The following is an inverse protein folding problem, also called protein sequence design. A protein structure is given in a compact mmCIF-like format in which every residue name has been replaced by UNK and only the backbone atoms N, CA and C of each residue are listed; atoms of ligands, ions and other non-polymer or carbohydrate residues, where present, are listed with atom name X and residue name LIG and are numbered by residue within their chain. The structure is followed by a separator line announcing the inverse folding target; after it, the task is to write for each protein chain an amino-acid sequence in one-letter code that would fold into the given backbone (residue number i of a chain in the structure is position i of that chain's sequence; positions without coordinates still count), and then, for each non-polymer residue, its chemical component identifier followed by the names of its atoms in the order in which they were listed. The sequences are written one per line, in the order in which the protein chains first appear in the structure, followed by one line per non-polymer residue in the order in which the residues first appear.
data_IF_684065565606
#
_entry.id   IF_684065565606
#
_cell.length_a   1.000
_cell.length_b   1.000
_cell.length_c   1.000
_cell.angle_alpha   90.00
_cell.angle_beta   90.00
_cell.angle_gamma   90.00
#
_symmetry.space_group_name_H-M   'P 1'
#
loop_
_entity.id
_entity.type
_entity.pdbx_description
1 polymer ?
#
# COMPACT_ATOMS: atom_id res chain seq x y z
N UNK A 1 4.07 31.27 6.82
CA UNK A 1 4.08 31.63 8.21
C UNK A 1 2.74 31.09 9.38
N UNK A 2 1.89 31.02 9.10
CA UNK A 2 0.42 30.86 9.68
C UNK A 2 0.15 29.51 9.51
N UNK A 3 0.48 28.74 8.48
CA UNK A 3 0.91 27.29 8.41
C UNK A 3 1.83 26.50 9.08
N UNK A 4 3.13 27.40 9.21
CA UNK A 4 4.42 26.50 9.89
C UNK A 4 4.04 26.24 11.43
N UNK A 5 3.23 27.68 12.22
CA UNK A 5 2.73 28.09 13.31
C UNK A 5 1.98 26.47 13.77
N UNK A 6 0.52 26.72 12.94
CA UNK A 6 0.19 24.91 13.28
C UNK A 6 0.54 23.50 13.22
N UNK A 7 1.84 23.90 12.44
CA UNK A 7 2.13 22.59 12.05
C UNK A 7 3.33 22.51 13.35
N UNK A 8 4.36 23.72 13.90
CA UNK A 8 5.00 23.46 15.34
C UNK A 8 3.84 23.51 16.19
N UNK A 9 2.42 23.61 16.42
CA UNK A 9 1.64 23.09 17.73
C UNK A 9 1.38 21.95 17.33
N UNK A 10 1.95 21.00 16.49
CA UNK A 10 0.96 19.66 16.67
C UNK A 10 -0.51 19.36 16.10
N UNK A 11 -1.09 20.52 15.11
CA UNK A 11 -1.95 20.33 13.91
C UNK A 11 -2.04 20.28 12.75
N UNK A 12 -2.91 19.70 12.43
CA UNK A 12 -2.86 19.52 10.24
C UNK A 12 -3.40 21.19 9.95
N UNK A 13 -2.36 21.34 9.26
CA UNK A 13 -2.74 22.83 8.16
C UNK A 13 -2.96 22.13 7.02
N UNK A 14 -4.22 22.48 6.90
CA UNK A 14 -5.17 22.58 5.48
C UNK A 14 -5.02 23.59 4.81
N UNK A 15 -4.09 23.40 3.86
CA UNK A 15 -3.39 24.43 2.53
C UNK A 15 -4.16 24.19 1.52
N UNK A 16 -4.67 24.70 0.43
CA UNK A 16 -4.75 24.39 -0.90
C UNK A 16 -3.75 24.22 -1.83
N UNK A 17 -3.77 23.88 -3.05
CA UNK A 17 -2.97 22.94 -3.62
C UNK A 17 -2.30 24.24 -4.13
N UNK A 18 -0.98 24.35 -4.52
CA UNK A 18 0.20 26.33 -5.02
C UNK A 18 0.32 26.79 -3.61
N UNK A 19 -0.35 26.64 -2.39
CA UNK A 19 -0.04 27.56 -1.05
C UNK A 19 1.52 27.43 -0.99
N UNK A 20 2.58 26.84 -1.54
CA UNK A 20 3.52 26.25 -1.08
C UNK A 20 3.90 25.32 0.12
N UNK A 21 3.26 24.11 0.48
CA UNK A 21 3.41 23.65 1.44
C UNK A 21 4.83 22.97 2.02
N UNK A 22 5.37 22.69 0.94
CA UNK A 22 6.63 22.28 0.95
C UNK A 22 7.73 23.14 1.46
N UNK A 23 7.46 24.90 1.21
CA UNK A 23 8.21 25.15 1.83
C UNK A 23 7.75 25.70 3.20
N UNK A 24 6.32 25.52 3.56
CA UNK A 24 6.11 25.90 4.81
C UNK A 24 6.73 24.70 5.82
N UNK A 25 7.01 23.77 5.50
CA UNK A 25 7.19 22.46 6.71
C UNK A 25 8.73 22.36 7.02
N UNK A 26 9.59 23.67 5.85
CA UNK A 26 10.51 24.47 6.39
C UNK A 26 10.85 24.91 7.99
N UNK A 27 9.69 26.13 8.17
CA UNK A 27 9.83 26.29 9.42
C UNK A 27 9.78 25.83 10.77
N UNK A 28 8.91 24.44 10.42
CA UNK A 28 8.75 24.00 12.00
C UNK A 28 9.97 23.03 11.85
N UNK A 29 10.02 22.52 10.88
CA UNK A 29 11.09 21.42 10.87
C UNK A 29 12.03 22.11 11.16
N UNK A 30 13.12 23.24 11.00
CA UNK A 30 14.07 23.84 11.53
C UNK A 30 14.09 24.19 12.90
N UNK A 31 12.85 24.51 13.14
CA UNK A 31 12.77 24.97 14.67
C UNK A 31 12.39 23.64 15.86
N UNK A 32 12.13 22.68 15.06
CA UNK A 32 12.46 21.54 16.18
C UNK A 32 13.56 20.63 16.23
N UNK A 33 14.45 20.59 14.70
CA UNK A 33 15.44 20.23 14.73
C UNK A 33 16.68 20.81 15.69
N UNK A 34 16.58 22.49 16.09
CA UNK A 34 17.71 22.88 17.05
C UNK A 34 17.64 21.78 18.26
N UNK A 35 16.46 21.03 18.32
CA UNK A 35 16.37 20.12 19.77
C UNK A 35 16.94 18.70 19.78
N UNK A 36 18.04 18.48 18.31
CA UNK A 36 19.02 17.61 18.15
C UNK A 36 18.20 16.36 18.11
N UNK A 37 16.96 16.30 18.70
CA UNK A 37 16.24 15.13 18.77
C UNK A 37 15.77 14.03 17.60
N UNK A 38 15.76 14.77 16.18
CA UNK A 38 15.53 14.47 14.56
C UNK A 38 14.37 14.98 14.28
N UNK A 39 13.69 15.28 12.87
CA UNK A 39 12.64 15.63 12.71
C UNK A 39 12.06 14.80 11.43
N UNK A 40 11.41 14.03 11.26
CA UNK A 40 10.77 13.61 9.37
C UNK A 40 9.98 13.73 8.73
N UNK A 41 10.28 14.12 7.93
CA UNK A 41 9.36 14.70 6.82
C UNK A 41 8.78 13.54 5.91
N UNK A 42 7.37 12.93 6.10
CA UNK A 42 7.01 12.28 5.46
C UNK A 42 6.11 12.53 4.52
N UNK A 43 6.88 11.90 2.86
CA UNK A 43 5.99 11.72 1.69
C UNK A 43 5.43 10.87 1.02
N UNK A 44 4.21 10.65 0.00
CA UNK A 44 3.50 9.61 -0.27
C UNK A 44 4.80 8.75 -1.43
N UNK A 45 5.84 9.36 -1.91
CA UNK A 45 6.76 8.53 -2.35
C UNK A 45 8.15 8.74 -2.47
N UNK A 46 9.01 7.80 -3.29
CA UNK A 46 10.50 7.92 -3.52
C UNK A 46 10.92 9.62 -4.41
N UNK A 47 10.33 9.66 -5.25
CA UNK A 47 10.37 10.98 -5.98
C UNK A 47 10.41 12.55 -5.68
N UNK A 48 9.10 12.29 -4.45
CA UNK A 48 8.77 13.71 -3.37
C UNK A 48 9.79 14.01 -2.55
N UNK A 49 10.51 12.37 -1.97
CA UNK A 49 11.14 12.67 -0.96
C UNK A 49 12.38 13.18 -1.25
N UNK A 50 13.29 12.81 -2.88
CA UNK A 50 14.47 13.18 -3.16
C UNK A 50 14.24 14.36 -3.25
N UNK A 51 13.41 15.02 -4.25
CA UNK A 51 13.34 16.44 -4.64
C UNK A 51 13.08 17.02 -3.31
N UNK A 52 12.39 16.88 -2.18
CA UNK A 52 12.30 18.13 -1.61
C UNK A 52 13.49 18.06 -0.28
N UNK A 53 14.02 16.71 -0.13
CA UNK A 53 15.45 17.04 0.66
C UNK A 53 16.36 17.91 -0.57
N UNK A 54 16.28 17.60 -2.00
CA UNK A 54 17.34 17.91 -2.10
C UNK A 54 16.99 19.67 -2.46
N UNK A 55 15.79 20.36 -2.45
CA UNK A 55 15.52 21.46 -2.77
C UNK A 55 15.63 21.95 -1.48
N UNK A 56 14.75 21.52 -0.43
CA UNK A 56 14.60 21.81 0.65
C UNK A 56 15.62 22.40 1.65
N UNK A 57 16.38 21.01 0.96
CA UNK A 57 17.98 20.92 2.26
C UNK A 57 19.01 22.02 1.70
N UNK A 58 18.67 22.55 0.79
CA UNK A 58 19.45 23.85 0.51
C UNK A 58 19.40 24.66 1.74
N UNK A 59 18.32 24.90 1.71
CA UNK A 59 17.47 26.31 3.32
C UNK A 59 18.38 25.93 4.61
N UNK A 60 18.47 23.98 5.24
CA UNK A 60 18.49 23.41 5.72
C UNK A 60 20.31 23.69 6.02
N UNK A 61 21.03 23.42 5.38
CA UNK A 61 22.20 23.39 5.20
C UNK A 61 23.24 25.03 5.23
N UNK A 62 22.24 25.88 4.59
CA UNK A 62 22.51 27.54 4.98
C UNK A 62 22.21 27.80 6.41
N UNK A 63 21.35 27.46 6.75
CA UNK A 63 21.37 27.58 8.42
C UNK A 63 21.67 26.46 9.24
N UNK A 64 22.85 25.62 8.67
CA UNK A 64 24.05 24.58 9.53
C UNK A 64 23.10 23.31 10.24
N UNK A 65 22.34 22.74 9.29
CA UNK A 65 21.54 21.96 9.66
C UNK A 65 21.76 20.54 8.62
N UNK A 66 21.66 19.51 8.79
CA UNK A 66 22.15 18.13 8.22
C UNK A 66 20.48 17.73 8.26
N UNK A 67 20.63 17.37 6.49
CA UNK A 67 19.26 16.32 5.64
C UNK A 67 19.71 15.19 5.01
N UNK A 68 18.70 13.93 5.58
CA UNK A 68 18.79 13.33 5.06
C UNK A 68 17.54 12.93 4.30
N UNK A 69 17.87 11.72 3.37
CA UNK A 69 16.84 10.93 2.34
C UNK A 69 17.02 9.73 2.62
N UNK A 70 15.43 9.21 3.47
CA UNK A 70 15.40 7.70 3.25
C UNK A 70 14.17 7.13 1.47
N UNK A 71 14.69 5.94 1.26
CA UNK A 71 14.26 5.50 -0.20
C UNK A 71 14.36 4.22 -0.21
N UNK A 72 13.61 3.30 -1.16
CA UNK A 72 13.64 2.05 -1.36
C UNK A 72 15.32 1.60 -1.78
N UNK A 73 16.02 2.53 -2.31
CA UNK A 73 16.87 1.96 -3.01
C UNK A 73 18.29 1.76 -1.68
N UNK A 74 18.19 2.48 -1.05
CA UNK A 74 19.22 2.94 0.96
C UNK A 74 19.56 1.42 1.11
N UNK A 75 20.59 1.19 1.44
CA UNK A 75 21.33 0.19 2.21
C UNK A 75 21.19 0.63 3.97
N UNK A 76 21.52 -0.21 4.82
CA UNK A 76 21.42 -0.20 6.10
C UNK A 76 21.71 0.58 6.90
N UNK A 77 23.29 1.10 6.28
CA UNK A 77 24.73 1.66 6.51
C UNK A 77 24.30 3.18 6.22
N UNK A 78 24.07 3.17 5.37
CA UNK A 78 23.42 4.84 4.80
C UNK A 78 22.09 5.17 5.16
N UNK A 79 21.47 4.20 5.97
CA UNK A 79 20.01 4.61 6.56
C UNK A 79 20.02 5.35 7.68
N UNK A 80 20.90 4.28 8.78
CA UNK A 80 21.17 4.82 9.48
C UNK A 80 22.33 6.27 9.79
N UNK A 81 22.63 6.71 8.79
CA UNK A 81 23.46 8.18 8.64
C UNK A 81 22.58 9.08 8.07
N UNK A 82 21.64 8.62 7.51
CA UNK A 82 20.20 9.35 6.89
C UNK A 82 19.49 9.95 7.98
N UNK A 83 19.17 8.62 9.17
CA UNK A 83 18.22 9.28 10.44
C UNK A 83 19.14 10.13 10.93
N UNK A 84 20.14 9.85 11.31
CA UNK A 84 21.01 10.29 12.03
C UNK A 84 20.97 11.97 12.02
N UNK A 85 20.70 12.47 10.69
CA UNK A 85 20.88 13.75 10.41
C UNK A 85 19.53 14.73 11.17
N UNK A 86 19.97 15.77 11.27
CA UNK A 86 18.77 16.85 12.08
C UNK A 86 17.09 16.67 11.13
N UNK A 87 17.41 16.65 10.05
CA UNK A 87 15.78 16.50 9.30
C UNK A 87 15.85 15.14 8.60
N UNK A 88 15.01 14.31 8.43
CA UNK A 88 15.18 13.40 7.56
C UNK A 88 13.84 13.22 6.65
N UNK A 89 14.04 13.03 5.44
CA UNK A 89 13.12 12.87 4.19
C UNK A 89 12.80 11.44 4.33
N UNK A 90 11.30 10.77 4.29
CA UNK A 90 11.29 9.31 3.95
C UNK A 90 10.00 9.75 3.57
N UNK A 91 9.45 8.00 2.80
CA UNK A 91 8.12 7.99 2.75
C UNK A 91 7.52 7.14 3.19
N UNK A 92 6.26 7.49 3.37
CA UNK A 92 5.72 6.52 4.90
C UNK A 92 5.55 4.78 5.00
N UNK A 93 5.86 4.31 3.81
CA UNK A 93 6.35 2.62 3.56
C UNK A 93 7.93 2.47 4.01
N UNK A 94 8.96 3.24 3.47
CA UNK A 94 9.75 3.17 4.07
C UNK A 94 10.32 3.21 6.01
N UNK A 95 9.64 4.56 6.23
CA UNK A 95 9.67 4.36 7.43
C UNK A 95 9.18 3.24 8.64
N UNK A 96 8.01 2.76 8.00
CA UNK A 96 7.17 1.72 8.36
C UNK A 96 7.89 0.13 8.53
N UNK A 97 8.49 0.01 7.14
CA UNK A 97 9.50 -1.26 7.08
C UNK A 97 10.48 -1.17 7.78
N UNK A 98 11.41 0.06 8.35
CA UNK A 98 12.40 0.39 8.81
C UNK A 98 12.22 0.39 10.55
N UNK A 99 10.84 0.33 10.67
CA UNK A 99 10.80 0.14 12.03
C UNK A 99 10.07 -1.49 12.38
N UNK A 100 9.81 -2.43 11.97
CA UNK A 100 9.42 -3.81 11.38
C UNK A 100 10.84 -4.38 11.59
N UNK A 101 11.77 -3.96 11.18
CA UNK A 101 13.57 -4.54 10.43
C UNK A 101 13.96 -4.27 11.90
N UNK A 102 13.92 -2.78 12.74
CA UNK A 102 14.59 -2.47 13.67
C UNK A 102 13.93 -3.39 15.29
N UNK A 103 12.64 -3.95 15.03
CA UNK A 103 12.06 -4.83 15.99
C UNK A 103 12.41 -6.09 15.29
N UNK A 104 12.95 -6.41 14.57
CA UNK A 104 13.65 -7.69 14.35
C UNK A 104 15.03 -7.88 14.65
N UNK A 105 15.72 -6.76 15.12
CA UNK A 105 17.38 -6.81 15.60
C UNK A 105 17.25 -7.23 16.76
N UNK A 106 18.82 -8.39 17.00
CA UNK A 106 18.91 -8.33 18.57
C UNK A 106 19.65 -7.53 19.21
N UNK A 107 20.05 -6.68 18.43
CA UNK A 107 21.09 -5.44 18.82
C UNK A 107 20.88 -3.65 18.50
N UNK A 108 20.67 -3.01 20.09
CA UNK A 108 20.50 -1.99 19.74
C UNK A 108 21.43 -1.31 18.61
N UNK A 109 22.46 -1.66 18.77
CA UNK A 109 23.41 -0.75 17.53
C UNK A 109 23.10 -1.18 16.47
N UNK A 110 22.46 -2.36 16.40
CA UNK A 110 22.07 -2.36 14.87
C UNK A 110 20.73 -1.81 14.40
N UNK A 111 20.19 -0.98 15.05
CA UNK A 111 19.07 -0.10 14.35
C UNK A 111 19.15 1.08 13.70
N UNK A 112 18.47 1.43 13.21
CA UNK A 112 18.58 2.52 12.22
C UNK A 112 17.93 3.52 12.87
N UNK A 113 16.76 3.55 13.02
CA UNK A 113 15.89 4.86 13.64
C UNK A 113 16.72 5.03 15.15
N UNK A 114 16.35 6.56 15.53
CA UNK A 114 16.19 7.14 16.43
C UNK A 114 15.06 7.03 17.41
N UNK A 115 14.87 8.01 18.39
CA UNK A 115 13.91 8.58 19.06
C UNK A 115 12.42 9.13 17.79
N UNK A 116 11.27 8.70 18.15
CA UNK A 116 10.09 9.36 17.23
C UNK A 116 10.19 10.59 17.77
N UNK A 117 10.62 11.57 17.91
CA UNK A 117 10.31 13.03 18.09
C UNK A 117 9.33 13.58 17.52
N UNK A 118 9.70 14.17 16.40
CA UNK A 118 9.05 15.17 15.15
C UNK A 118 8.40 14.70 14.46
N UNK A 119 7.32 14.45 13.63
CA UNK A 119 6.42 13.79 12.57
C UNK A 119 6.08 14.87 11.75
N UNK A 120 6.49 15.34 10.16
CA UNK A 120 5.04 16.29 9.51
C UNK A 120 4.73 15.44 8.70
N UNK A 121 3.56 15.10 8.33
CA UNK A 121 3.19 14.25 6.91
C UNK A 121 2.66 15.33 6.39
N UNK A 122 3.40 15.10 4.84
CA UNK A 122 2.60 15.73 3.48
C UNK A 122 1.44 14.76 3.20
N UNK A 123 0.45 15.20 2.42
CA UNK A 123 -0.95 14.65 2.02
C UNK A 123 -1.58 13.43 3.32
N UNK A 124 -1.71 14.34 4.29
CA UNK A 124 -1.81 13.68 5.68
C UNK A 124 -2.98 12.69 5.51
N UNK A 125 -4.18 13.63 4.79
CA UNK A 125 -5.20 12.63 4.45
C UNK A 125 -4.84 11.35 3.74
N UNK A 126 -4.23 11.24 3.07
CA UNK A 126 -3.64 9.64 2.31
C UNK A 126 -3.12 8.53 3.05
N UNK A 127 -2.11 9.42 3.83
CA UNK A 127 -1.24 8.32 5.26
C UNK A 127 -2.08 7.95 6.26
N UNK A 128 -2.75 9.41 6.93
CA UNK A 128 -3.16 8.54 8.37
C UNK A 128 -4.95 8.28 8.02
N UNK A 129 -5.15 8.43 6.96
CA UNK A 129 -6.90 7.90 6.67
C UNK A 129 -7.18 7.00 5.90
N UNK A 130 -6.73 7.45 4.76
CA UNK A 130 -6.91 6.32 3.49
C UNK A 130 -6.53 5.35 3.26
N UNK A 131 -4.91 5.32 4.17
CA UNK A 131 -4.34 4.11 4.04
C UNK A 131 -3.78 3.94 5.51
N UNK A 132 -4.37 4.34 6.51
CA UNK A 132 -4.15 4.22 7.84
C UNK A 132 -4.06 2.38 8.52
N UNK A 133 -5.16 1.69 7.85
CA UNK A 133 -5.79 0.58 8.40
C UNK A 133 -4.62 -0.39 7.62
N UNK A 134 -3.86 -0.09 6.46
CA UNK A 134 -3.27 -0.43 5.95
C UNK A 134 -1.74 -1.47 6.67
N UNK A 135 -2.16 -2.91 6.65
CA UNK A 135 -0.90 -3.21 7.23
C UNK A 135 0.45 -2.99 6.47
N UNK A 136 1.40 -3.11 7.30
CA UNK A 136 2.95 -3.39 6.61
C UNK A 136 3.19 -4.65 7.13
N UNK A 137 3.72 -5.79 6.19
CA UNK A 137 3.80 -6.90 6.51
C UNK A 137 5.48 -7.17 6.16
N UNK A 138 5.91 -8.06 7.38
CA UNK A 138 7.29 -8.62 7.07
C UNK A 138 6.78 -10.16 7.13
N UNK A 139 7.14 -10.92 5.87
CA UNK A 139 6.75 -12.49 5.79
C UNK A 139 8.41 -13.19 5.90
N UNK A 140 8.49 -14.26 6.11
CA UNK A 140 9.94 -15.05 6.47
C UNK A 140 9.02 -16.78 5.72
N UNK A 141 9.79 -16.92 5.55
CA UNK A 141 9.44 -18.69 5.09
C UNK A 141 9.54 -19.32 6.46
N UNK A 142 8.37 -20.10 6.17
CA UNK A 142 8.39 -21.45 7.62
C UNK A 142 9.26 -22.65 7.35
N UNK A 143 9.43 -23.09 8.49
CA UNK A 143 10.14 -24.24 8.26
C UNK A 143 9.57 -25.44 7.04
N UNK A 144 10.13 -25.98 6.51
CA UNK A 144 9.99 -26.83 5.45
C UNK A 144 9.56 -27.84 5.99
N UNK A 145 7.57 -27.81 5.60
CA UNK A 145 7.01 -29.14 6.63
C UNK A 145 6.25 -29.72 5.52
N UNK A 146 6.71 -29.52 3.95
CA UNK A 146 5.66 -30.05 3.09
C UNK A 146 6.05 -31.43 2.90
N UNK A 147 7.16 -32.13 3.86
CA UNK A 147 6.65 -33.91 4.16
C UNK A 147 5.43 -33.87 5.09
N UNK A 148 4.84 -33.27 5.54
CA UNK A 148 3.80 -33.57 6.70
C UNK A 148 2.82 -32.88 5.73
N UNK A 149 2.70 -32.05 5.00
CA UNK A 149 1.43 -32.28 4.11
C UNK A 149 1.55 -33.86 2.99
N UNK A 150 2.53 -33.85 2.46
CA UNK A 150 2.38 -35.06 1.60
C UNK A 150 1.64 -36.75 2.41
N UNK A 151 2.42 -36.70 3.88
CA UNK A 151 2.35 -37.78 4.67
C UNK A 151 0.79 -37.51 4.96
N UNK A 152 -0.08 -36.55 5.53
CA UNK A 152 -1.19 -36.38 6.14
C UNK A 152 -1.84 -36.64 4.72
N UNK A 153 -1.69 -36.49 3.49
CA UNK A 153 -2.79 -36.49 2.40
C UNK A 153 -2.67 -38.15 2.10
N UNK A 154 -1.26 -38.95 2.19
CA UNK A 154 -1.21 -40.40 2.09
C UNK A 154 -2.62 -40.65 3.37
N UNK A 155 -2.22 -40.37 4.43
CA UNK A 155 -3.31 -41.07 5.69
C UNK A 155 -4.73 -40.40 5.17
N UNK A 156 -5.32 -39.73 5.01
CA UNK A 156 -6.59 -39.09 4.28
C UNK A 156 -6.97 -40.17 3.40
N UNK A 157 -6.09 -40.56 2.20
CA UNK A 157 -6.44 -41.51 1.00
C UNK A 157 -6.91 -42.52 1.71
N UNK A 158 -6.19 -43.46 2.69
CA UNK A 158 -6.45 -44.69 3.41
C UNK A 158 -7.96 -44.91 4.37
N UNK A 159 -8.88 -43.67 4.85
CA UNK A 159 -9.72 -42.77 4.89
C UNK A 159 -11.04 -43.83 4.55
N UNK A 160 -11.79 -44.19 5.30
CA UNK A 160 -13.42 -44.45 4.61
C UNK A 160 -14.12 -43.55 4.95
N UNK A 161 -15.82 -43.05 4.54
CA UNK A 161 -16.85 -42.85 5.00
C UNK A 161 -17.19 -42.62 6.67
N UNK A 162 -16.94 -43.65 7.20
CA UNK A 162 -17.03 -43.57 8.31
C UNK A 162 -16.02 -43.78 9.24
N UNK A 163 -15.16 -42.67 9.01
CA UNK A 163 -13.57 -42.54 9.53
C UNK A 163 -14.08 -40.83 9.96
N UNK A 164 -14.86 -40.08 9.27
CA UNK A 164 -14.91 -38.44 8.98
C UNK A 164 -16.58 -38.08 9.24
N UNK A 165 -16.71 -36.93 9.16
CA UNK A 165 -18.20 -36.28 8.99
C UNK A 165 -17.72 -35.20 8.47
N UNK A 166 -18.94 -34.59 7.43
CA UNK A 166 -18.79 -33.29 6.96
C UNK A 166 -19.53 -32.43 7.14
N UNK A 167 -19.20 -31.51 7.60
CA UNK A 167 -20.43 -30.18 7.46
C UNK A 167 -20.82 -29.23 6.32
N UNK A 168 -21.45 -29.53 5.06
CA UNK A 168 -21.20 -29.05 3.79
C UNK A 168 -21.86 -27.59 4.43
N UNK A 169 -22.46 -27.34 5.64
CA UNK A 169 -23.19 -25.71 5.70
C UNK A 169 -21.98 -25.12 6.04
N UNK A 170 -21.67 -25.18 6.81
CA UNK A 170 -20.16 -24.75 7.63
C UNK A 170 -18.81 -24.89 6.99
N UNK A 171 -18.83 -25.61 5.86
CA UNK A 171 -17.19 -26.11 4.91
C UNK A 171 -16.28 -26.22 6.04
N UNK A 172 -17.01 -27.56 6.75
CA UNK A 172 -16.17 -27.67 7.71
C UNK A 172 -16.26 -29.63 7.58
N UNK A 173 -15.00 -30.22 8.43
CA UNK A 173 -14.66 -31.78 8.33
C UNK A 173 -14.07 -32.30 9.48
N UNK A 174 -14.42 -33.00 10.46
CA UNK A 174 -14.00 -33.88 11.45
C UNK A 174 -14.15 -34.96 11.76
N UNK A 175 -12.97 -35.65 12.12
CA UNK A 175 -12.38 -37.08 12.07
C UNK A 175 -13.42 -37.52 13.42
N UNK A 176 -13.84 -38.77 13.12
CA UNK A 176 -14.80 -39.34 14.33
C UNK A 176 -13.47 -40.15 15.12
N UNK A 177 -14.58 -40.97 16.08
CA UNK A 177 -13.37 -41.57 17.16
C UNK A 177 -12.35 -42.81 16.37
N UNK A 178 -13.09 -43.48 15.51
CA UNK A 178 -12.63 -44.54 14.51
C UNK A 178 -11.42 -43.87 13.51
N UNK A 179 -12.38 -42.63 13.22
CA UNK A 179 -10.80 -42.20 12.19
C UNK A 179 -9.44 -42.06 13.02
N UNK A 180 -10.01 -40.79 14.32
CA UNK A 180 -8.47 -41.08 15.23
C UNK A 180 -7.55 -41.89 15.47
N UNK A 181 -8.23 -43.22 15.77
CA UNK A 181 -7.53 -44.15 15.74
C UNK A 181 -7.25 -45.19 14.57
N UNK A 182 -7.33 -44.69 13.45
CA UNK A 182 -6.50 -45.25 12.24
C UNK A 182 -5.47 -44.31 11.99
N UNK A 183 -5.74 -42.88 12.42
CA UNK A 183 -4.93 -41.72 11.69
C UNK A 183 -3.51 -42.14 12.93
N UNK A 184 -3.84 -42.40 14.09
CA UNK A 184 -2.66 -42.84 15.46
C UNK A 184 -1.94 -44.00 14.81
N UNK A 185 -2.37 -45.05 14.45
CA UNK A 185 -2.12 -46.09 14.21
C UNK A 185 -0.62 -46.00 13.00
N UNK A 186 -1.77 -45.12 11.48
CA UNK A 186 -0.66 -44.86 10.64
C UNK A 186 0.56 -44.03 11.27
N UNK A 187 0.23 -43.04 12.21
CA UNK A 187 1.20 -42.03 12.40
C UNK A 187 2.34 -42.56 12.97
N UNK A 188 1.89 -44.02 14.05
CA UNK A 188 2.99 -44.74 15.00
C UNK A 188 3.91 -45.45 14.21
N UNK A 189 3.29 -45.85 12.94
CA UNK A 189 3.95 -46.54 11.83
C UNK A 189 5.19 -45.95 11.32
N UNK A 190 4.64 -44.70 10.47
CA UNK A 190 5.67 -43.55 10.42
C UNK A 190 6.70 -43.53 11.38
N UNK A 191 6.51 -43.22 12.46
CA UNK A 191 7.37 -43.15 13.57
C UNK A 191 7.17 -41.55 13.71
N UNK A 192 5.88 -40.67 13.78
CA UNK A 192 5.89 -39.12 13.62
C UNK A 192 5.36 -38.95 14.56
N UNK A 193 4.38 -40.03 15.43
CA UNK A 193 3.72 -39.50 16.49
C UNK A 193 4.02 -39.40 17.63
N UNK A 194 4.14 -38.84 18.70
CA UNK A 194 4.72 -38.60 19.88
C UNK A 194 4.11 -39.14 21.16
N UNK A 195 4.41 -39.80 22.12
CA UNK A 195 3.44 -40.14 23.24
C UNK A 195 2.40 -40.87 23.03
N UNK A 196 1.61 -41.57 21.62
CA UNK A 196 0.84 -42.41 21.47
C UNK A 196 -0.50 -41.26 21.70
N UNK A 197 -0.97 -40.36 21.24
CA UNK A 197 -1.92 -39.35 21.43
C UNK A 197 -1.74 -38.41 20.21
N UNK A 198 -2.77 -38.78 19.53
CA UNK A 198 -2.74 -37.50 18.27
C UNK A 198 -3.05 -36.10 18.91
N UNK A 199 -3.85 -35.97 19.48
CA UNK A 199 -3.72 -34.73 20.69
C UNK A 199 -2.93 -34.35 21.68
N UNK A 200 -1.64 -34.92 21.82
CA UNK A 200 -0.83 -34.51 22.98
C UNK A 200 -0.57 -33.11 22.39
N UNK A 201 -0.17 -32.26 23.32
CA UNK A 201 0.65 -30.57 22.74
C UNK A 201 1.96 -30.73 21.55
N UNK A 202 3.04 -32.08 21.78
CA UNK A 202 3.60 -32.17 20.88
C UNK A 202 3.28 -32.59 19.42
N UNK A 203 2.29 -32.84 19.28
CA UNK A 203 1.58 -33.54 17.48
C UNK A 203 0.79 -32.62 17.37
N UNK A 204 0.51 -31.19 17.78
CA UNK A 204 -0.63 -30.12 17.45
C UNK A 204 -0.31 -29.97 15.18
N UNK A 205 1.28 -29.62 15.21
CA UNK A 205 1.32 -29.54 13.86
C UNK A 205 0.84 -30.87 12.93
N UNK A 206 1.07 -32.22 13.52
CA UNK A 206 0.36 -33.13 12.70
C UNK A 206 -1.58 -33.18 12.78
N UNK A 207 -1.35 -32.83 14.19
CA UNK A 207 -3.05 -32.54 14.06
C UNK A 207 -3.69 -31.53 12.90
N UNK A 208 -2.74 -30.36 13.00
CA UNK A 208 -3.41 -29.30 11.93
C UNK A 208 -2.99 -30.29 10.25
N UNK A 209 -2.31 -30.29 10.24
CA UNK A 209 -1.89 -30.60 8.34
C UNK A 209 -2.86 -32.15 8.26
N UNK A 210 -3.07 -32.88 9.17
CA UNK A 210 -4.14 -34.15 9.08
C UNK A 210 -5.38 -33.12 8.81
N UNK A 211 -5.81 -32.39 9.77
CA UNK A 211 -7.13 -31.21 9.60
C UNK A 211 -7.15 -30.87 7.87
N UNK A 212 -6.22 -30.01 7.64
CA UNK A 212 -6.14 -28.95 6.25
C UNK A 212 -6.32 -30.38 5.19
N UNK A 213 -5.14 -31.35 5.30
CA UNK A 213 -5.93 -32.52 4.21
C UNK A 213 -7.14 -33.00 4.21
N UNK A 214 -7.78 -33.56 5.33
CA UNK A 214 -9.00 -33.73 5.48
C UNK A 214 -10.28 -32.51 4.53
N UNK A 215 -9.96 -31.33 5.21
CA UNK A 215 -10.59 -30.22 4.37
C UNK A 215 -10.27 -30.39 2.98
N UNK A 216 -9.01 -30.22 2.56
CA UNK A 216 -8.47 -30.46 0.96
C UNK A 216 -9.23 -31.61 0.18
N UNK A 217 -9.37 -32.40 0.76
CA UNK A 217 -9.77 -33.62 -0.21
C UNK A 217 -11.22 -33.80 -0.03
N UNK A 218 -12.22 -33.58 0.97
CA UNK A 218 -13.78 -33.37 1.15
C UNK A 218 -14.29 -32.23 0.56
N UNK A 219 -13.75 -30.94 0.61
CA UNK A 219 -14.56 -30.18 0.99
C UNK A 219 -14.30 -29.03 -0.68
N UNK A 220 -12.71 -29.17 -1.44
CA UNK A 220 -12.22 -28.79 -2.36
C UNK A 220 -12.18 -29.39 -3.40
N UNK A 221 -13.09 -29.02 -4.69
CA UNK A 221 -12.92 -29.48 -5.74
C UNK A 221 -12.45 -29.11 -6.93
N UNK A 222 -11.48 -29.45 -7.61
CA UNK A 222 -10.64 -29.05 -8.77
C UNK A 222 -11.52 -28.58 -9.84
N UNK A 223 -11.59 -27.20 -10.50
CA UNK A 223 -12.56 -26.96 -11.44
C UNK A 223 -13.97 -26.57 -10.73
N UNK A 224 -14.04 -26.14 -9.50
CA UNK A 224 -14.90 -25.58 -9.15
C UNK A 224 -14.39 -24.59 -8.14
N UNK A 225 -13.71 -24.89 -7.16
CA UNK A 225 -12.92 -24.13 -5.83
C UNK A 225 -11.55 -23.46 -6.87
N UNK A 226 -10.94 -24.56 -7.44
CA UNK A 226 -9.59 -24.51 -7.67
C UNK A 226 -9.35 -24.84 -9.11
N UNK A 227 -8.13 -24.25 -9.55
CA UNK A 227 -7.45 -24.99 -11.28
C UNK A 227 -6.37 -24.66 -10.69
N UNK A 228 -5.51 -25.96 -11.94
CA UNK A 228 -4.54 -26.42 -11.88
C UNK A 228 -4.02 -25.10 -13.31
N UNK A 229 -2.99 -24.23 -13.12
CA UNK A 229 -1.91 -23.90 -14.41
C UNK A 229 -0.75 -23.45 -14.46
N UNK A 230 -0.25 -24.19 -15.15
CA UNK A 230 1.05 -24.28 -14.95
C UNK A 230 2.01 -25.36 -13.67
N UNK A 231 1.39 -25.96 -13.57
CA UNK A 231 1.46 -27.20 -12.32
C UNK A 231 1.35 -26.11 -11.40
N UNK A 232 0.33 -25.19 -10.69
CA UNK A 232 0.09 -24.59 -9.90
C UNK A 232 -1.34 -24.18 -9.55
N UNK A 233 -1.87 -24.74 -8.22
CA UNK A 233 -2.79 -24.33 -7.34
C UNK A 233 -3.33 -22.88 -7.95
N UNK A 234 -4.44 -22.14 -8.17
CA UNK A 234 -4.92 -21.37 -8.39
C UNK A 234 -6.25 -20.90 -7.91
N UNK A 235 -6.37 -20.29 -7.22
CA UNK A 235 -8.30 -20.03 -6.23
C UNK A 235 -9.00 -19.80 -7.51
N UNK A 236 -10.31 -19.74 -7.59
CA UNK A 236 -11.50 -19.56 -8.30
C UNK A 236 -12.48 -18.59 -7.13
N UNK A 237 -12.63 -17.57 -7.56
CA UNK A 237 -13.58 -16.81 -7.00
C UNK A 237 -15.21 -17.55 -6.91
N UNK A 238 -15.39 -17.60 -5.85
CA UNK A 238 -17.07 -18.29 -5.54
C UNK A 238 -18.04 -17.47 -6.39
N UNK A 239 -17.81 -16.13 -6.30
CA UNK A 239 -19.06 -15.31 -6.74
C UNK A 239 -18.71 -14.96 -8.00
N UNK A 240 -17.76 -14.57 -8.61
CA UNK A 240 -17.26 -14.61 -10.09
C UNK A 240 -16.84 -15.21 -11.15
N UNK A 241 -16.41 -16.68 -10.43
CA UNK A 241 -15.82 -17.61 -11.41
C UNK A 241 -14.62 -17.22 -11.74
N UNK A 242 -14.19 -16.29 -11.35
CA UNK A 242 -12.58 -15.50 -11.80
C UNK A 242 -11.58 -16.30 -11.06
N UNK A 243 -10.55 -16.74 -12.18
CA UNK A 243 -9.65 -16.75 -11.56
C UNK A 243 -8.50 -15.68 -10.64
N UNK A 244 -8.27 -16.20 -9.59
CA UNK A 244 -7.30 -15.25 -8.66
C UNK A 244 -6.31 -14.89 -8.74
N UNK A 245 -5.24 -14.70 -9.86
CA UNK A 245 -3.77 -15.08 -9.48
C UNK A 245 -2.98 -14.08 -8.54
N UNK A 246 -2.07 -15.53 -8.31
CA UNK A 246 -1.35 -14.75 -6.94
C UNK A 246 -2.15 -15.23 -5.04
N UNK A 247 -3.28 -15.58 -5.54
CA UNK A 247 -3.85 -15.34 -4.11
C UNK A 247 -3.56 -17.08 -3.82
N UNK A 248 -3.57 -17.02 -2.53
CA UNK A 248 -3.48 -18.57 -1.86
C UNK A 248 -4.64 -18.62 -0.49
N UNK A 249 -4.76 -19.91 -0.25
CA UNK A 249 -5.96 -20.24 0.99
C UNK A 249 -5.42 -19.94 1.86
N UNK A 250 -5.37 -19.74 3.14
CA UNK A 250 -4.58 -19.49 4.28
C UNK A 250 -4.72 -20.55 5.09
N UNK A 251 -4.10 -20.56 6.16
CA UNK A 251 -3.97 -22.01 7.49
C UNK A 251 -3.56 -22.94 6.57
N UNK A 252 -2.29 -22.88 6.04
CA UNK A 252 -1.81 -24.36 5.40
C UNK A 252 -2.75 -25.24 4.13
N UNK A 253 -3.99 -24.62 3.91
CA UNK A 253 -5.30 -25.50 3.10
C UNK A 253 -4.36 -25.28 1.91
N UNK A 254 -3.74 -24.36 1.32
CA UNK A 254 -3.34 -24.35 -0.01
C UNK A 254 -2.62 -25.55 -0.31
N UNK A 255 -1.31 -25.25 0.40
CA UNK A 255 -0.44 -26.56 1.00
C UNK A 255 -1.12 -27.71 0.59
N UNK A 256 -2.33 -28.15 1.42
CA UNK A 256 -3.32 -29.21 1.96
C UNK A 256 -3.56 -30.12 0.06
N UNK A 257 -3.94 -28.83 -0.20
CA UNK A 257 -4.27 -28.74 -2.19
C UNK A 257 -3.46 -29.20 -3.20
N UNK A 258 -2.30 -28.16 -3.16
CA UNK A 258 -1.08 -29.06 -3.54
C UNK A 258 -0.77 -30.52 -3.54
N UNK A 259 -0.50 -31.01 -1.97
CA UNK A 259 -0.25 -32.00 -2.33
C UNK A 259 -1.20 -33.01 -2.62
N UNK A 260 -2.37 -32.98 -2.14
CA UNK A 260 -3.56 -33.58 -2.90
C UNK A 260 -3.48 -34.24 -4.57
N UNK A 261 -2.87 -32.54 -5.28
CA UNK A 261 -3.04 -32.54 -6.98
C UNK A 261 -1.46 -33.54 -7.27
N UNK A 262 -0.73 -33.71 -5.88
CA UNK A 262 0.73 -34.09 -6.40
C UNK A 262 1.44 -33.11 -7.07
N UNK A 263 1.07 -31.78 -6.86
CA UNK A 263 1.95 -30.54 -7.71
C UNK A 263 3.04 -29.93 -6.65
N UNK A 264 4.14 -29.57 -7.03
CA UNK A 264 5.21 -29.43 -5.95
C UNK A 264 4.32 -28.14 -5.02
N UNK A 265 4.88 -28.52 -3.46
CA UNK A 265 4.65 -27.69 -2.41
C UNK A 265 5.12 -26.24 -2.81
N UNK A 266 4.32 -25.63 -2.34
CA UNK A 266 5.27 -24.23 -2.18
C UNK A 266 5.27 -23.72 -0.69
N UNK A 267 6.54 -23.72 -0.14
CA UNK A 267 6.70 -22.85 1.27
C UNK A 267 5.75 -22.02 1.41
N UNK A 268 5.16 -21.98 2.91
CA UNK A 268 4.17 -21.43 3.55
C UNK A 268 5.23 -20.14 3.98
N UNK A 269 4.77 -18.84 4.08
CA UNK A 269 5.00 -17.72 4.48
C UNK A 269 4.50 -17.43 5.67
N UNK A 270 5.15 -17.44 6.86
CA UNK A 270 4.94 -16.72 7.99
C UNK A 270 4.89 -15.30 8.36
N UNK A 271 4.13 -14.82 8.83
CA UNK A 271 3.81 -13.40 9.22
C UNK A 271 5.02 -13.06 10.19
N UNK A 272 6.06 -12.34 9.99
CA UNK A 272 7.00 -12.30 11.23
C UNK A 272 6.86 -11.13 11.83
N UNK A 273 6.31 -9.82 11.10
CA UNK A 273 5.87 -8.58 11.85
C UNK A 273 5.27 -7.88 11.17
N UNK A 274 4.15 -7.45 11.95
CA UNK A 274 3.59 -6.27 11.25
C UNK A 274 3.21 -5.14 11.84
N UNK A 275 2.96 -3.84 11.22
CA UNK A 275 2.36 -2.95 11.80
C UNK A 275 1.23 -1.89 10.93
N UNK A 276 0.19 -1.38 11.29
CA UNK A 276 -0.28 -0.25 10.81
C UNK A 276 0.30 1.21 10.48
N UNK A 277 -0.21 2.07 9.75
CA UNK A 277 0.41 3.24 9.58
C UNK A 277 -0.46 4.41 10.74
N UNK A 278 -1.41 3.67 11.06
CA UNK A 278 -2.37 4.13 12.15
C UNK A 278 -1.36 4.24 13.12
N UNK A 279 -0.53 3.03 14.01
CA UNK A 279 -0.01 2.24 14.94
C UNK A 279 1.22 3.42 14.67
N UNK A 280 2.02 3.28 13.78
CA UNK A 280 3.29 3.85 13.25
C UNK A 280 3.39 5.11 13.41
N UNK A 281 2.30 5.64 13.34
CA UNK A 281 2.71 7.67 13.52
C UNK A 281 2.14 7.66 14.57
N UNK A 282 1.66 7.15 15.84
CA UNK A 282 0.97 7.18 16.99
C UNK A 282 2.66 7.13 17.94
N UNK A 283 3.30 6.22 17.47
CA UNK A 283 4.47 6.03 18.25
C UNK A 283 5.64 7.89 18.61
N UNK A 284 5.23 8.82 17.50
CA UNK A 284 5.39 9.95 17.46
C UNK A 284 5.23 10.77 18.78
N UNK A 285 6.02 11.62 19.34
CA UNK A 285 5.62 12.49 20.85
C UNK A 285 5.20 13.65 19.81
N UNK A 286 5.38 13.92 18.64
CA UNK A 286 4.76 15.36 18.14
C UNK A 286 4.74 14.71 16.88
N UNK A 287 3.39 14.70 16.31
CA UNK A 287 2.54 14.50 14.94
C UNK A 287 1.89 16.02 14.47
N UNK A 288 2.31 16.26 13.55
CA UNK A 288 1.54 17.25 12.27
C UNK A 288 1.32 17.16 10.88
N UNK A 289 0.47 17.53 9.93
CA UNK A 289 0.48 17.06 8.83
C UNK A 289 -0.49 18.31 8.15
N UNK A 290 0.21 17.95 6.98
CA UNK A 290 -0.44 19.45 5.69
C UNK A 290 -1.36 18.55 4.64
N UNK A 291 -2.11 19.39 3.79
CA UNK A 291 -2.96 18.62 2.98
C UNK A 291 -3.96 19.83 2.52
N UNK A 292 -4.26 19.77 0.94
CA UNK A 292 -5.41 20.64 0.74
C UNK A 292 -7.01 20.18 0.93
N UNK A 293 -7.27 18.83 1.70
CA UNK A 293 -8.14 18.24 1.52
C UNK A 293 -8.54 17.84 3.48
N UNK A 294 -8.01 18.50 4.20
CA UNK A 294 -8.25 17.28 5.42
C UNK A 294 -9.50 17.83 6.63
N UNK A 295 -10.48 19.28 6.24
CA UNK A 295 -11.23 19.20 6.96
C UNK A 295 -12.67 18.58 6.83
N UNK A 296 -12.83 17.74 5.83
CA UNK A 296 -13.73 16.52 5.58
C UNK A 296 -13.68 15.40 6.56
N UNK A 297 -12.64 15.37 7.21
CA UNK A 297 -11.99 14.00 8.24
C UNK A 297 -11.38 14.57 9.49
N UNK A 298 -12.00 15.88 9.83
CA UNK A 298 -11.34 16.02 10.83
C UNK A 298 -11.83 15.26 12.46
N UNK A 299 -12.69 15.16 12.16
CA UNK A 299 -13.19 13.86 13.09
C UNK A 299 -12.69 13.03 13.52
N UNK A 300 -12.17 12.32 12.23
CA UNK A 300 -11.53 10.93 12.70
C UNK A 300 -9.89 11.35 13.02
N UNK A 301 -9.15 12.51 12.73
CA UNK A 301 -7.56 12.96 12.94
C UNK A 301 -7.73 13.39 14.35
N UNK A 302 -9.17 14.13 14.59
CA UNK A 302 -9.13 13.79 16.30
C UNK A 302 -8.97 12.80 16.89
N UNK A 303 -10.37 12.01 16.36
CA UNK A 303 -10.21 10.62 17.33
C UNK A 303 -9.07 9.95 16.95
N UNK A 304 -8.83 9.56 15.95
CA UNK A 304 -7.32 8.91 16.15
C UNK A 304 -6.31 9.27 16.69
N UNK A 305 -5.75 10.56 16.50
CA UNK A 305 -4.61 10.91 16.39
C UNK A 305 -4.58 12.43 17.17
N UNK A 306 -5.60 12.74 17.92
CA UNK A 306 -5.84 14.16 18.66
C UNK A 306 -5.30 15.14 18.08
N UNK A 307 -5.43 14.82 16.60
CA UNK A 307 -4.95 16.09 15.83
C UNK A 307 -5.82 16.96 15.22
N UNK A 308 -5.91 18.45 15.62
CA UNK A 308 -7.12 19.50 15.21
C UNK A 308 -6.73 19.91 13.17
N UNK A 309 -7.82 20.03 12.66
CA UNK A 309 -7.46 20.36 11.88
C UNK A 309 -7.66 22.37 11.65
N UNK A 310 -6.72 22.79 10.80
CA UNK A 310 -6.99 24.24 10.36
C UNK A 310 -6.98 24.79 9.32
N UNK A 311 -8.10 25.21 8.38
CA UNK A 311 -8.07 25.86 7.16
C UNK A 311 -6.89 27.14 7.29
N UNK A 312 -6.16 27.43 6.43
CA UNK A 312 -5.18 28.04 6.25
C UNK A 312 -5.75 29.08 4.58
N UNK A 313 -6.21 30.03 5.58
CA UNK A 313 -6.43 31.22 4.47
C UNK A 313 -5.44 31.07 2.81
N UNK A 314 -5.86 31.31 1.63
CA UNK A 314 -5.19 31.19 0.35
C UNK A 314 -4.35 32.64 0.55
N UNK A 315 -3.34 32.94 0.21
CA UNK A 315 -2.62 34.21 0.18
C UNK A 315 -3.18 34.88 -0.95
N UNK A 316 -3.70 34.89 -2.05
CA UNK A 316 -4.72 35.54 -2.88
C UNK A 316 -6.29 34.71 -2.70
N UNK A 317 -7.13 35.76 -3.24
CA UNK A 317 -8.68 35.21 -3.52
C UNK A 317 -8.75 34.56 -4.26
N UNK A 318 -9.33 33.35 -3.80
CA UNK A 318 -9.76 31.68 -4.84
C UNK A 318 -10.26 32.62 -6.14
N UNK A 319 -10.13 31.98 -7.40
CA UNK A 319 -10.83 32.41 -8.72
C UNK A 319 -10.97 31.38 -9.34
N UNK A 320 -10.78 30.15 -8.66
CA UNK A 320 -11.09 28.89 -9.34
C UNK A 320 -12.78 28.48 -9.43
N UNK A 321 -13.90 28.01 -10.05
CA UNK A 321 -14.98 28.15 -10.45
C UNK A 321 -15.28 26.17 -10.43
N UNK A 322 -16.04 25.93 -9.14
CA UNK A 322 -16.46 24.11 -9.60
C UNK A 322 -17.64 24.47 -9.99
N UNK A 323 -18.14 23.86 -10.87
CA UNK A 323 -19.20 23.71 -12.08
C UNK A 323 -19.79 22.99 -10.93
N UNK A 324 -21.11 22.79 -11.41
CA UNK A 324 -22.26 21.50 -11.04
C UNK A 324 -21.96 20.43 -11.98
N UNK A 325 -22.21 19.14 -11.01
CA UNK A 325 -22.37 17.98 -11.56
C UNK A 325 -23.25 17.81 -12.83
N UNK A 326 -22.96 17.24 -13.89
CA UNK A 326 -23.50 16.90 -15.03
C UNK A 326 -24.22 16.09 -14.92
N UNK A 327 -25.18 15.33 -15.12
CA UNK A 327 -26.20 13.74 -15.22
C UNK A 327 -26.39 13.55 -16.68
N UNK A 328 -25.72 11.83 -16.74
CA UNK A 328 -26.34 11.70 -18.13
C UNK A 328 -27.18 10.33 -18.25
N UNK A 329 -28.34 10.61 -18.89
CA UNK A 329 -29.05 8.63 -19.10
C UNK A 329 -28.24 7.85 -19.09
N UNK A 330 -27.42 7.70 -20.34
CA UNK A 330 -26.27 6.93 -20.75
C UNK A 330 -24.90 6.81 -20.31
N UNK A 331 -24.31 6.02 -20.70
CA UNK A 331 -22.31 6.53 -20.05
C UNK A 331 -21.72 6.55 -21.64
N UNK A 332 -22.57 6.36 -22.63
CA UNK A 332 -22.18 6.91 -24.10
C UNK A 332 -22.30 8.13 -24.86
N UNK A 333 -23.20 8.86 -23.74
CA UNK A 333 -23.51 10.34 -24.29
C UNK A 333 -22.99 11.11 -22.99
N UNK A 334 -22.30 10.62 -21.58
CA UNK A 334 -21.35 11.19 -20.67
C UNK A 334 -19.96 10.94 -21.73
N UNK A 335 -19.68 10.33 -22.58
CA UNK A 335 -18.57 9.74 -22.94
C UNK A 335 -18.30 11.06 -24.33
N UNK A 336 -19.33 10.95 -24.65
CA UNK A 336 -19.37 12.18 -25.76
C UNK A 336 -19.47 13.93 -25.44
N UNK A 337 -19.74 14.14 -24.23
CA UNK A 337 -20.36 15.31 -23.33
C UNK A 337 -18.47 15.18 -23.22
N UNK A 338 -17.77 14.62 -22.90
CA UNK A 338 -16.79 14.78 -21.85
C UNK A 338 -15.72 15.32 -23.14
N UNK A 339 -15.95 14.17 -24.44
CA UNK A 339 -15.14 14.44 -25.59
C UNK A 339 -15.06 15.90 -26.19
N UNK A 340 -16.24 16.44 -26.27
CA UNK A 340 -17.14 17.48 -26.76
C UNK A 340 -15.86 18.63 -26.22
N UNK A 341 -16.23 18.74 -24.77
CA UNK A 341 -15.71 19.78 -23.66
C UNK A 341 -14.45 19.54 -24.36
N UNK A 342 -13.90 18.57 -23.87
CA UNK A 342 -12.14 18.39 -24.59
C UNK A 342 -11.86 18.96 -25.65
N UNK A 343 -12.85 18.70 -26.78
CA UNK A 343 -12.65 19.55 -27.62
C UNK A 343 -12.49 21.31 -27.91
N UNK A 344 -13.71 21.75 -27.04
CA UNK A 344 -14.04 22.65 -26.76
C UNK A 344 -12.65 23.72 -26.37
N UNK A 345 -12.39 22.97 -24.95
CA UNK A 345 -10.99 24.04 -24.58
C UNK A 345 -10.08 23.82 -25.08
N UNK A 346 -9.14 22.92 -26.08
CA UNK A 346 -8.02 22.76 -26.45
C UNK A 346 -8.30 23.54 -27.97
N UNK A 347 -9.27 24.14 -28.19
CA UNK A 347 -9.72 24.74 -29.65
C UNK A 347 -9.57 26.20 -29.06
N UNK A 348 -9.72 26.45 -27.90
CA UNK A 348 -9.14 27.48 -27.05
C UNK A 348 -8.44 27.83 -26.36
N UNK A 349 -7.22 26.79 -26.72
CA UNK A 349 -5.59 26.65 -25.83
C UNK A 349 -5.43 26.40 -24.58
N UNK A 350 -7.08 26.05 -23.82
CA UNK A 350 -7.05 26.14 -22.48
C UNK A 350 -6.66 24.45 -22.40
N UNK A 351 -5.63 24.33 -21.07
CA UNK A 351 -5.23 22.86 -21.17
C UNK A 351 -6.02 22.63 -19.92
N UNK A 352 -6.14 20.84 -20.48
CA UNK A 352 -7.52 20.12 -19.80
C UNK A 352 -6.70 19.21 -18.84
N UNK A 353 -7.20 18.87 -17.91
CA UNK A 353 -6.99 17.69 -17.06
C UNK A 353 -8.28 16.82 -16.76
N UNK A 354 -8.08 15.82 -17.87
CA UNK A 354 -9.52 15.14 -17.31
C UNK A 354 -8.93 13.10 -16.31
N UNK A 355 -9.49 13.87 -15.06
CA UNK A 355 -9.79 12.97 -14.07
C UNK A 355 -10.09 11.91 -14.58
N UNK A 356 -9.77 10.21 -14.12
CA UNK A 356 -11.10 9.20 -14.33
C UNK A 356 -10.36 7.99 -13.29
N UNK A 357 -10.90 7.47 -12.45
CA UNK A 357 -11.67 6.30 -11.51
C UNK A 357 -10.95 5.21 -11.84
N UNK A 358 -10.74 4.56 -13.07
CA UNK A 358 -10.33 3.89 -13.34
C UNK A 358 -9.33 3.64 -15.00
N UNK A 359 -8.22 2.30 -15.36
CA UNK A 359 -7.08 2.61 -16.18
C UNK A 359 -8.04 2.42 -17.36
N UNK A 360 -8.96 1.42 -17.13
CA UNK A 360 -9.91 0.91 -18.26
C UNK A 360 -10.94 2.55 -19.02
N UNK A 361 -11.29 3.09 -17.80
CA UNK A 361 -11.70 4.67 -18.13
C UNK A 361 -11.12 5.14 -18.93
N UNK A 362 -10.00 5.51 -18.62
CA UNK A 362 -9.15 6.22 -19.30
C UNK A 362 -8.46 5.87 -20.48
N UNK A 363 -8.54 4.72 -20.84
CA UNK A 363 -7.92 4.04 -22.08
C UNK A 363 -9.51 4.32 -23.10
N UNK A 364 -10.50 3.99 -22.29
CA UNK A 364 -11.96 4.54 -23.17
C UNK A 364 -11.77 5.81 -24.00
N UNK A 365 -11.62 6.88 -23.34
CA UNK A 365 -11.32 8.19 -22.88
C UNK A 365 -10.47 8.20 -24.19
N UNK A 366 -9.18 7.96 -23.70
CA UNK A 366 -7.89 8.10 -24.65
C UNK A 366 -8.23 7.47 -26.51
N UNK A 367 -8.94 6.82 -26.80
CA UNK A 367 -9.23 5.88 -27.68
C UNK A 367 -10.78 6.72 -28.56
N UNK A 368 -11.35 7.61 -27.86
CA UNK A 368 -12.41 8.44 -28.78
C UNK A 368 -11.67 9.75 -28.95
N UNK A 369 -10.46 10.03 -28.51
CA UNK A 369 -9.67 11.03 -28.98
C UNK A 369 -8.88 10.77 -29.89
N UNK A 370 -8.27 9.44 -29.94
CA UNK A 370 -7.16 8.97 -30.96
C UNK A 370 -8.30 9.06 -32.13
N UNK A 371 -9.54 8.67 -32.10
CA UNK A 371 -10.51 8.45 -33.44
C UNK A 371 -10.66 9.74 -33.72
N UNK A 372 -10.58 10.69 -32.63
CA UNK A 372 -11.01 12.26 -33.76
C UNK A 372 -9.75 13.20 -34.09
N UNK A 373 -8.79 12.12 -33.79
CA UNK A 373 -6.74 12.80 -33.81
C UNK A 373 -6.53 13.76 -32.78
N UNK A 374 -6.88 14.12 -31.98
CA UNK A 374 -6.63 14.81 -30.83
C UNK A 374 -5.35 14.20 -30.36
N UNK A 375 -4.68 15.11 -30.30
CA UNK A 375 -3.18 14.61 -29.58
C UNK A 375 -3.27 14.57 -28.07
N UNK A 376 -2.92 14.00 -27.05
CA UNK A 376 -2.92 14.04 -25.38
C UNK A 376 -2.21 12.96 -25.04
N UNK A 377 -1.70 13.02 -23.81
CA UNK A 377 -0.95 12.22 -22.93
C UNK A 377 -1.75 11.24 -21.84
N UNK A 378 -1.67 10.32 -21.53
CA UNK A 378 -2.05 8.91 -20.73
C UNK A 378 -1.17 8.73 -19.67
N UNK A 379 -1.90 9.25 -17.96
CA UNK A 379 -1.16 9.07 -17.02
C UNK A 379 -1.57 8.03 -16.65
N UNK A 380 -1.04 6.91 -16.77
CA UNK A 380 -1.58 5.60 -15.42
C UNK A 380 -0.05 5.00 -14.89
N UNK A 381 -0.38 4.46 -14.06
CA UNK A 381 0.17 3.50 -13.15
C UNK A 381 1.93 2.37 -13.79
N UNK A 382 0.97 2.40 -15.23
CA UNK A 382 2.24 1.50 -15.68
C UNK A 382 3.13 2.37 -16.29
N UNK A 383 3.88 3.84 -16.09
CA UNK A 383 4.81 5.06 -16.22
C UNK A 383 5.20 5.92 -15.16
N UNK A 384 5.38 4.90 -14.24
CA UNK A 384 6.28 6.29 -12.86
C UNK A 384 7.15 6.90 -13.39
N UNK A 385 8.07 6.41 -14.27
CA UNK A 385 9.27 7.18 -14.42
C UNK A 385 8.96 8.48 -15.21
N UNK A 386 7.92 8.50 -16.29
CA UNK A 386 7.56 9.26 -16.73
C UNK A 386 6.56 10.35 -16.39
N UNK A 387 6.18 10.35 -15.28
CA UNK A 387 5.02 10.64 -14.83
C UNK A 387 5.07 12.02 -14.59
N UNK A 388 6.26 12.16 -13.67
CA UNK A 388 6.74 13.90 -13.37
C UNK A 388 6.78 14.60 -14.27
N UNK A 389 7.28 14.10 -15.72
CA UNK A 389 7.60 15.05 -16.66
C UNK A 389 6.44 14.98 -17.73
N UNK A 390 4.95 14.23 -17.64
CA UNK A 390 3.79 14.15 -18.54
C UNK A 390 3.47 15.26 -17.43
N UNK A 391 3.12 15.47 -16.39
CA UNK A 391 2.83 16.60 -15.31
C UNK A 391 3.13 17.73 -15.72
N UNK A 392 4.41 18.15 -15.41
CA UNK A 392 5.12 19.05 -15.43
C UNK A 392 4.61 20.13 -16.85
N UNK A 393 4.30 19.16 -18.20
CA UNK A 393 3.71 19.61 -19.50
C UNK A 393 1.70 19.74 -19.37
N UNK A 394 1.33 19.29 -18.39
CA UNK A 394 0.02 19.14 -18.16
C UNK A 394 -0.41 20.44 -18.51
N UNK A 395 0.46 21.71 -18.05
CA UNK A 395 -0.24 22.81 -17.91
C UNK A 395 -0.08 24.12 -19.05
N UNK A 396 0.92 23.65 -20.20
CA UNK A 396 1.17 24.18 -21.21
C UNK A 396 0.06 24.28 -21.93
N UNK A 397 -0.32 25.27 -22.87
CA UNK A 397 -1.17 26.00 -23.91
C UNK A 397 -1.72 24.57 -24.58
N UNK A 398 -3.17 24.59 -24.70
CA UNK A 398 -3.81 23.33 -25.28
C UNK A 398 -3.06 21.90 -25.01
N UNK A 399 -2.39 21.86 -23.91
CA UNK A 399 -2.14 20.24 -23.41
C UNK A 399 -3.27 19.64 -22.86
N UNK A 400 -3.45 18.25 -23.31
CA UNK A 400 -4.51 17.43 -22.76
C UNK A 400 -3.78 16.29 -21.78
N UNK A 401 -4.38 15.96 -20.83
CA UNK A 401 -3.51 14.95 -20.19
C UNK A 401 -4.66 14.07 -19.45
N UNK A 402 -4.73 13.50 -19.72
CA UNK A 402 -5.82 12.18 -18.82
C UNK A 402 -5.33 11.54 -17.87
N UNK A 403 -5.85 11.48 -16.61
CA UNK A 403 -4.98 10.72 -15.59
C UNK A 403 -5.89 10.00 -14.48
N UNK A 404 -5.45 8.79 -14.07
CA UNK A 404 -6.35 8.41 -12.79
C UNK A 404 -6.12 8.68 -11.88
N UNK A 405 -7.28 8.44 -10.89
CA UNK A 405 -7.22 9.30 -9.64
C UNK A 405 -5.73 9.82 -8.46
N UNK A 406 -5.04 8.20 -8.90
CA UNK A 406 -3.69 8.49 -7.85
C UNK A 406 -2.42 8.76 -8.46
N UNK A 407 -3.01 9.33 -10.02
CA UNK A 407 -1.67 9.54 -10.85
C UNK A 407 -1.62 11.30 -10.86
N UNK A 408 -0.01 11.72 -10.30
CA UNK A 408 0.48 12.77 -10.17
C UNK A 408 0.13 13.29 -9.05
N UNK A 409 -0.29 12.97 -7.80
CA UNK A 409 -0.52 13.44 -6.56
C UNK A 409 0.55 13.52 -5.80
N UNK A 410 0.57 14.87 -5.26
CA UNK A 410 1.88 15.46 -4.65
C UNK A 410 3.00 16.39 -5.55
N UNK A 411 2.31 15.68 -7.13
CA UNK A 411 3.05 16.54 -8.43
C UNK A 411 2.84 18.31 -8.38
N UNK A 412 3.40 19.32 -8.13
CA UNK A 412 2.48 20.50 -9.12
C UNK A 412 2.56 20.49 -10.42
N UNK A 413 1.28 21.11 -11.20
CA UNK A 413 1.48 21.66 -12.26
C UNK A 413 1.58 23.02 -12.59
N UNK A 414 2.17 23.18 -13.44
CA UNK A 414 2.67 24.53 -13.59
C UNK A 414 1.94 25.48 -14.63
N UNK A 415 0.82 26.30 -14.55
CA UNK A 415 0.75 27.30 -15.68
C UNK A 415 1.58 27.63 -16.63
N UNK A 416 1.15 27.12 -18.22
CA UNK A 416 2.89 27.70 -19.12
C UNK A 416 3.41 26.23 -19.02
N UNK A 417 3.59 25.59 -18.56
CA UNK A 417 4.74 24.12 -18.33
C UNK A 417 5.83 24.21 -17.75
N UNK A 418 6.74 23.60 -17.54
CA UNK A 418 7.92 23.64 -16.56
C UNK A 418 8.69 24.54 -17.33
N UNK A 419 9.45 25.70 -16.71
CA UNK A 419 10.40 26.61 -17.61
C UNK A 419 12.06 26.18 -17.59
N UNK A 420 12.08 25.17 -16.81
CA UNK A 420 13.68 24.49 -16.06
C UNK A 420 14.13 22.75 -17.50
N UNK A 421 12.99 22.68 -18.15
CA UNK A 421 12.83 21.59 -19.41
C UNK A 421 13.12 22.54 -20.36
N UNK A 422 14.60 22.67 -20.89
CA UNK A 422 14.56 23.51 -21.87
C UNK A 422 14.54 21.67 -22.79
N UNK A 423 13.70 21.74 -24.09
CA UNK A 423 14.08 20.47 -24.61
C UNK A 423 15.57 20.40 -25.13
N UNK A 424 16.14 19.59 -25.10
CA UNK A 424 18.00 19.03 -25.39
C UNK A 424 17.14 18.02 -26.41
N UNK A 425 17.41 18.58 -27.70
CA UNK A 425 17.35 18.40 -28.78
C UNK A 425 17.88 16.69 -29.01
#
# INVERSE_FOLDING_TARGET
LIGGIFLHQGKIAEMKTGEGKTLVSTLPAYLNALTEKGVHIVTVNDYLAKRDSQWMGKVFSFLGLSTGCITSEIDDVDRKKNYNCDITYATNNELGFDYLRDNMKYDLSEMVHRDYNYCIVDEVDSILIDESRTPLIISGRSEDKSNLYLLANQFINKLQKSDYEIDEKNKNSILTDIGIDKIEKLSIHEGILKNNNFYDPQNLNLVHHVNQALKANLLFNKDVDYILRENKVQIIDEFTGRVLGGRRFSDGLHQAIEAKENVEIQEENQTLASITYQNYFRLYQKLSGMTGTALTEAEEFFDIYKLHVVSVPTNRPMVRKDLNDQIFRTEKEKYLAITNKIIECNNKGQPVLVGTTSIEKSEKISKNLLEKKIKHSVLNAKQHEQEAKIIAEAGKIGAITIATNMAGRGTDIQLGGDKDFKDED
#
